data_IF_291227896041
#
_entry.id   IF_291227896041
#
_cell.length_a   1.000
_cell.length_b   1.000
_cell.length_c   1.000
_cell.angle_alpha   90.00
_cell.angle_beta   90.00
_cell.angle_gamma   90.00
#
_symmetry.space_group_name_H-M   'P 1'
#
loop_
_entity.id
_entity.type
_entity.pdbx_description
1 polymer ?
#
# COMPACT_ATOMS: atom_id res chain seq x y z
N UNK A 1 3.80 -7.00 2.60
CA UNK A 1 4.34 -5.50 2.92
C UNK A 1 5.40 -5.17 4.32
N UNK A 2 5.50 -6.54 4.56
CA UNK A 2 6.53 -6.06 5.94
C UNK A 2 7.77 -5.22 6.03
N UNK A 3 8.31 -6.36 4.92
CA UNK A 3 9.72 -5.80 4.32
C UNK A 3 9.85 -4.74 4.18
N UNK A 4 8.79 -3.68 3.12
CA UNK A 4 9.01 -2.74 2.46
C UNK A 4 8.88 -1.77 3.76
N UNK A 5 8.22 -2.23 5.24
CA UNK A 5 8.12 -1.14 6.22
C UNK A 5 9.43 -1.26 7.21
N UNK A 6 10.19 -2.58 6.96
CA UNK A 6 11.07 -2.60 7.74
C UNK A 6 12.19 -1.63 6.98
N UNK A 7 12.25 -1.32 5.71
CA UNK A 7 13.08 -0.86 4.92
C UNK A 7 13.09 0.60 5.49
N UNK A 8 11.51 1.27 5.10
CA UNK A 8 11.24 2.78 5.54
C UNK A 8 11.89 3.12 7.08
N UNK A 9 11.30 1.86 7.91
CA UNK A 9 11.65 2.59 9.17
C UNK A 9 12.81 2.70 9.48
N UNK A 10 13.81 2.00 8.74
CA UNK A 10 15.50 1.74 8.98
C UNK A 10 16.08 2.94 8.79
N UNK A 11 15.06 3.64 7.24
CA UNK A 11 15.41 4.64 6.66
C UNK A 11 15.41 5.89 7.46
N UNK A 12 14.10 6.10 8.13
CA UNK A 12 13.96 6.60 9.34
C UNK A 12 14.98 7.13 10.62
N UNK A 13 15.19 5.96 11.10
CA UNK A 13 15.92 5.56 12.35
C UNK A 13 17.31 6.21 11.79
N UNK A 14 17.49 5.61 10.56
CA UNK A 14 19.71 6.33 10.16
C UNK A 14 19.54 7.48 10.19
N UNK A 15 18.32 8.82 10.22
CA UNK A 15 18.50 9.85 10.00
C UNK A 15 17.63 10.76 11.23
N UNK A 16 17.60 9.92 12.44
CA UNK A 16 17.23 10.45 13.47
C UNK A 16 15.69 11.06 13.84
N UNK A 17 15.27 10.61 12.37
CA UNK A 17 13.93 10.71 12.47
C UNK A 17 12.16 9.92 12.98
N UNK A 18 11.49 10.80 13.42
CA UNK A 18 10.34 9.75 14.02
C UNK A 18 9.37 8.85 13.61
N UNK A 19 9.97 7.45 13.78
CA UNK A 19 9.14 6.71 12.84
C UNK A 19 7.83 6.77 13.04
N UNK A 20 6.62 6.58 11.87
CA UNK A 20 5.36 6.46 11.62
C UNK A 20 4.82 5.77 12.14
N UNK A 21 4.30 5.97 13.33
CA UNK A 21 3.38 4.89 13.90
C UNK A 21 2.09 4.14 13.58
N UNK A 22 2.46 2.61 13.39
CA UNK A 22 1.35 1.83 12.49
C UNK A 22 -0.17 2.16 12.99
N UNK A 23 -0.04 2.37 14.17
CA UNK A 23 -1.27 2.79 14.71
C UNK A 23 -1.47 4.73 14.56
N UNK A 24 -1.38 5.29 13.37
CA UNK A 24 -1.88 6.71 12.20
C UNK A 24 -2.97 6.30 11.87
N UNK A 25 -4.00 5.87 12.85
CA UNK A 25 -5.27 5.61 12.22
C UNK A 25 -5.98 7.11 12.70
N UNK A 26 -5.68 8.22 12.56
CA UNK A 26 -5.98 9.29 12.31
C UNK A 26 -6.74 9.74 10.89
N UNK A 27 -7.05 11.07 10.74
CA UNK A 27 -7.87 11.01 9.27
C UNK A 27 -6.99 11.13 8.42
N UNK A 28 -5.49 11.55 8.65
CA UNK A 28 -4.29 11.38 7.48
C UNK A 28 -4.21 9.78 6.67
N UNK A 29 -4.20 8.86 7.30
CA UNK A 29 -4.03 7.48 7.05
C UNK A 29 -5.41 7.16 5.77
N UNK A 30 -6.70 8.19 6.76
CA UNK A 30 -7.91 7.58 5.58
C UNK A 30 -8.51 8.05 4.36
N UNK A 31 -7.38 9.96 4.16
CA UNK A 31 -7.42 10.06 3.29
C UNK A 31 -6.49 9.95 2.00
N UNK A 32 -5.40 8.77 2.39
CA UNK A 32 -4.57 8.45 1.31
C UNK A 32 -5.35 7.69 0.28
N UNK A 33 -4.95 7.69 -1.06
CA UNK A 33 -5.78 6.91 -1.91
C UNK A 33 -5.30 5.49 -1.43
N UNK A 34 -6.09 4.87 -1.87
CA UNK A 34 -6.13 2.89 -1.50
C UNK A 34 -6.52 2.59 -0.39
N UNK A 35 -5.97 3.44 0.72
CA UNK A 35 -6.45 3.12 2.24
C UNK A 35 -7.80 3.09 2.43
N UNK A 36 -7.70 1.85 2.90
CA UNK A 36 -9.30 1.20 3.15
C UNK A 36 -10.08 2.25 4.76
N UNK A 37 -10.76 2.24 4.37
CA UNK A 37 -11.78 3.10 5.46
C UNK A 37 -11.84 1.92 6.61
N UNK A 38 -12.20 2.81 8.24
CA UNK A 38 -12.92 1.18 9.25
C UNK A 38 -13.85 0.41 8.61
N UNK A 39 -15.07 1.38 8.41
CA UNK A 39 -16.32 0.77 7.67
C UNK A 39 -15.65 -0.14 6.83
N UNK A 40 -14.68 0.20 5.63
CA UNK A 40 -14.35 -1.14 4.71
C UNK A 40 -13.33 -2.21 5.39
N UNK A 41 -13.01 -1.72 6.24
CA UNK A 41 -12.40 -2.80 6.89
C UNK A 41 -13.31 -3.90 7.55
N UNK A 42 -14.70 -3.39 8.03
CA UNK A 42 -15.21 -3.65 8.82
C UNK A 42 -16.17 -4.58 7.63
N UNK A 43 -16.51 -3.91 6.56
CA UNK A 43 -16.90 -5.04 5.52
C UNK A 43 -16.40 -5.83 5.23
N UNK A 44 -14.90 -5.77 4.95
CA UNK A 44 -13.96 -7.16 4.62
C UNK A 44 -14.42 -8.38 5.83
N UNK A 45 -13.99 -7.47 6.69
CA UNK A 45 -14.01 -8.12 8.24
C UNK A 45 -15.49 -9.32 8.15
N UNK A 46 -16.27 -8.82 8.03
CA UNK A 46 -18.00 -9.60 7.82
C UNK A 46 -18.43 -10.61 6.74
N UNK A 47 -17.27 -10.00 5.46
CA UNK A 47 -17.87 -11.05 4.28
C UNK A 47 -17.14 -12.50 4.63
N UNK A 48 -17.43 -13.24 3.81
CA UNK A 48 -17.11 -14.44 3.78
C UNK A 48 -16.91 -15.34 2.16
N UNK A 49 -16.12 -16.48 2.25
CA UNK A 49 -16.38 -17.05 0.78
C UNK A 49 -15.76 -16.32 -0.24
N UNK A 50 -17.04 -16.52 -1.47
CA UNK A 50 -16.44 -16.15 -2.70
C UNK A 50 -16.83 -14.50 -2.63
N UNK A 51 -17.48 -13.83 -1.42
CA UNK A 51 -17.48 -12.98 -1.16
C UNK A 51 -16.43 -11.87 -0.84
N UNK A 52 -15.96 -12.22 -0.01
CA UNK A 52 -14.29 -12.25 0.75
C UNK A 52 -13.66 -11.88 -0.50
N UNK A 53 -13.11 -12.64 -0.88
CA UNK A 53 -12.45 -13.11 -2.59
C UNK A 53 -12.86 -11.88 -3.24
N UNK A 54 -13.81 -11.63 -3.61
CA UNK A 54 -14.09 -10.20 -4.67
C UNK A 54 -14.22 -8.85 -3.62
N UNK A 55 -14.19 -8.67 -2.11
CA UNK A 55 -14.52 -7.58 -2.04
C UNK A 55 -12.31 -7.61 -1.65
N UNK A 56 -11.90 -8.68 -1.16
CA UNK A 56 -10.37 -8.52 -0.86
C UNK A 56 -9.80 -8.21 -2.19
N UNK A 57 -9.81 -8.67 -3.51
CA UNK A 57 -9.18 -8.48 -4.68
C UNK A 57 -9.32 -6.94 -5.04
N UNK A 58 -10.66 -6.83 -5.06
CA UNK A 58 -11.01 -5.20 -5.61
C UNK A 58 -10.12 -4.25 -4.48
N UNK A 59 -10.64 -4.18 -3.48
CA UNK A 59 -9.74 -3.30 -2.44
C UNK A 59 -7.96 -3.05 -2.26
N UNK A 60 -7.82 -4.76 -2.63
CA UNK A 60 -5.95 -4.58 -2.71
C UNK A 60 -5.90 -4.15 -4.15
N UNK A 61 -6.62 -3.99 -5.23
CA UNK A 61 -6.47 -3.45 -6.46
C UNK A 61 -6.03 -2.02 -6.12
N UNK A 62 -6.80 -1.53 -5.63
CA UNK A 62 -7.38 0.21 -5.18
C UNK A 62 -5.71 0.05 -4.60
N UNK A 63 -5.69 -0.04 -3.33
CA UNK A 63 -4.86 -0.43 -2.13
C UNK A 63 -3.65 -0.19 -3.32
N UNK A 64 -3.04 -0.85 -4.41
CA UNK A 64 -1.62 -0.86 -4.87
C UNK A 64 -1.70 0.21 -5.62
N UNK A 65 -3.02 0.48 -6.44
CA UNK A 65 -2.77 2.30 -7.43
C UNK A 65 -2.78 3.01 -6.14
N UNK A 66 -2.95 3.16 -4.92
CA UNK A 66 -2.57 4.31 -4.01
C UNK A 66 -1.17 4.37 -4.08
N UNK A 67 -0.43 3.15 -4.02
CA UNK A 67 0.91 3.02 -3.43
C UNK A 67 1.89 3.13 -4.83
N UNK A 68 1.08 3.29 -6.02
CA UNK A 68 1.68 3.59 -7.24
C UNK A 68 2.15 4.94 -7.27
N UNK A 69 0.38 5.46 -7.21
CA UNK A 69 0.88 6.43 -7.12
C UNK A 69 1.54 7.58 -6.01
N UNK A 70 1.48 7.13 -4.77
CA UNK A 70 2.63 7.67 -3.74
C UNK A 70 4.28 7.33 -4.33
N UNK A 71 4.14 5.95 -5.08
CA UNK A 71 5.38 6.00 -5.53
C UNK A 71 6.18 7.06 -6.31
N UNK A 72 5.21 7.16 -7.59
CA UNK A 72 5.32 8.10 -8.67
C UNK A 72 6.18 9.05 -8.03
N UNK A 73 5.26 9.73 -7.31
CA UNK A 73 5.28 11.04 -5.86
C UNK A 73 6.52 10.88 -5.80
N UNK A 74 7.10 10.19 -5.10
CA UNK A 74 8.07 9.64 -4.87
C UNK A 74 9.20 9.80 -5.76
N UNK A 75 9.47 9.51 -6.91
CA UNK A 75 10.47 9.24 -7.93
C UNK A 75 10.49 10.53 -8.56
N UNK A 76 9.43 11.66 -8.72
CA UNK A 76 9.41 13.00 -9.39
C UNK A 76 9.95 14.01 -8.85
N UNK A 77 9.72 13.81 -7.27
CA UNK A 77 10.05 15.00 -6.43
C UNK A 77 10.95 14.28 -5.25
N UNK A 78 11.52 13.40 -5.24
CA UNK A 78 12.73 12.79 -4.10
C UNK A 78 14.35 13.30 -5.09
N UNK A 79 14.93 13.31 -3.88
CA UNK A 79 16.66 13.99 -3.69
C UNK A 79 17.58 12.96 -3.34
N UNK A 80 16.86 12.18 -2.60
CA UNK A 80 17.69 11.18 -2.04
C UNK A 80 16.97 9.62 -2.86
N UNK A 81 18.34 9.09 -2.68
CA UNK A 81 18.90 8.39 -3.95
C UNK A 81 18.32 6.96 -3.25
N UNK A 82 18.73 6.41 -1.97
CA UNK A 82 18.14 5.23 -1.46
C UNK A 82 16.63 5.16 -1.52
N UNK A 83 16.27 6.61 -1.40
CA UNK A 83 14.41 6.75 -1.57
C UNK A 83 13.72 6.33 -2.66
N UNK A 84 14.30 7.45 -3.63
CA UNK A 84 13.83 6.96 -5.12
C UNK A 84 14.13 5.36 -5.46
N UNK A 85 15.07 4.90 -4.55
CA UNK A 85 15.73 3.07 -5.54
C UNK A 85 14.18 2.60 -4.76
N UNK A 86 13.95 2.58 -3.72
CA UNK A 86 13.02 2.01 -2.71
C UNK A 86 11.45 2.38 -3.20
N UNK A 87 11.51 3.66 -3.61
CA UNK A 87 10.14 3.84 -4.74
C UNK A 87 9.44 3.12 -5.93
N UNK A 88 10.80 2.94 -6.67
CA UNK A 88 11.10 2.17 -7.91
C UNK A 88 11.03 0.78 -7.65
N UNK A 89 11.36 0.11 -6.47
CA UNK A 89 10.97 -1.41 -6.10
C UNK A 89 10.04 -1.38 -5.53
N UNK A 90 8.94 -0.60 -5.17
CA UNK A 90 7.67 -1.00 -4.64
C UNK A 90 6.64 -1.07 -5.92
N UNK A 91 7.25 0.44 -6.75
CA UNK A 91 6.13 0.82 -8.17
C UNK A 91 6.35 -0.54 -8.77
N UNK A 92 7.60 -1.28 -8.88
CA UNK A 92 7.58 -2.72 -9.81
C UNK A 92 6.72 -3.65 -8.98
N UNK A 93 7.43 -4.02 -7.59
CA UNK A 93 6.43 -5.28 -6.97
C UNK A 93 5.13 -4.41 -6.63
N UNK A 94 4.00 -3.81 -6.53
CA UNK A 94 3.04 -3.49 -6.39
C UNK A 94 2.16 -3.50 -7.92
N UNK A 95 3.34 -3.03 -9.27
CA UNK A 95 2.36 -3.39 -10.28
C UNK A 95 2.24 -4.59 -10.60
N UNK A 96 3.11 -5.20 -10.78
CA UNK A 96 2.90 -6.62 -10.68
C UNK A 96 1.58 -7.69 -9.79
N UNK A 97 1.61 -7.61 -8.94
CA UNK A 97 0.91 -7.65 -7.66
C UNK A 97 -0.28 -7.44 -8.15
N UNK A 98 -0.78 -5.99 -8.88
CA UNK A 98 -1.86 -5.62 -9.68
C UNK A 98 -2.06 -6.68 -10.81
N UNK A 99 -1.10 -6.87 -11.46
CA UNK A 99 -1.64 -7.70 -12.82
C UNK A 99 -2.00 -9.76 -12.16
N UNK A 100 -1.23 -9.48 -10.91
CA UNK A 100 -1.77 -11.00 -10.50
C UNK A 100 -3.12 -10.72 -9.79
N UNK A 101 -4.01 -9.94 -9.44
CA UNK A 101 -4.90 -9.71 -8.63
C UNK A 101 -6.08 -9.70 -9.62
N UNK A 102 -5.59 -8.88 -10.34
CA UNK A 102 -6.43 -9.00 -12.14
C UNK A 102 -6.93 -10.54 -12.67
N UNK A 103 -5.88 -10.73 -12.89
CA UNK A 103 -5.71 -12.28 -13.43
C UNK A 103 -6.40 -13.08 -12.26
N UNK A 104 -6.58 -13.16 -11.13
CA UNK A 104 -7.46 -13.89 -9.86
C UNK A 104 -8.87 -13.00 -10.58
N UNK A 105 -9.33 -12.02 -10.26
CA UNK A 105 -10.20 -11.23 -10.57
C UNK A 105 -11.62 -11.75 -11.65
N UNK A 106 -10.56 -12.23 -12.52
CA UNK A 106 -11.45 -13.00 -14.08
C UNK A 106 -11.41 -14.10 -13.56
N UNK A 107 -11.21 -14.90 -12.69
CA UNK A 107 -11.58 -16.52 -12.14
C UNK A 107 -12.31 -16.63 -11.13
N UNK A 108 -12.71 -15.38 -10.28
CA UNK A 108 -13.93 -15.85 -9.46
C UNK A 108 -15.23 -15.17 -9.67
#
# INVERSE_FOLDING_TARGET
QKGEIDVLQGWLETRDLPKASLTATGDHAAHMEGMLTPEQMDELAAARGAAFDRLFVRRMIAHHEGALAMADQALSDGIDTTNRGFAADVAASQSAEITRLQQIQQTL
#
